data_IF_803131464279
#
_entry.id   IF_803131464279
#
_cell.length_a   1.000
_cell.length_b   1.000
_cell.length_c   1.000
_cell.angle_alpha   90.00
_cell.angle_beta   90.00
_cell.angle_gamma   90.00
#
_symmetry.space_group_name_H-M   'P 1'
#
loop_
_entity.id
_entity.type
_entity.pdbx_description
1 polymer ?
#
# COMPACT_ATOMS: atom_id res chain seq x y z
N UNK A 1 57.15 -24.71 50.10
CA UNK A 1 56.69 -26.06 49.78
C UNK A 1 55.84 -26.15 48.51
N UNK A 2 56.16 -27.21 47.64
CA UNK A 2 55.46 -27.43 46.20
C UNK A 2 55.25 -26.13 45.15
N UNK A 3 55.66 -26.51 44.06
CA UNK A 3 55.57 -25.82 42.95
C UNK A 3 55.38 -26.99 42.08
N UNK A 4 55.06 -27.01 40.43
CA UNK A 4 54.67 -26.30 39.34
C UNK A 4 53.47 -26.81 39.06
N UNK A 5 52.97 -27.08 38.41
CA UNK A 5 53.61 -27.35 36.84
C UNK A 5 52.94 -26.72 35.78
N UNK A 6 53.39 -26.95 34.27
CA UNK A 6 52.95 -26.50 33.08
C UNK A 6 52.47 -27.62 32.13
N UNK A 7 52.08 -26.79 31.13
CA UNK A 7 50.84 -28.04 30.40
C UNK A 7 51.34 -27.41 28.70
N UNK A 8 52.18 -28.40 27.78
CA UNK A 8 52.71 -28.07 26.86
C UNK A 8 51.77 -28.23 25.30
N UNK A 9 52.29 -27.50 24.32
CA UNK A 9 52.15 -27.40 23.13
C UNK A 9 52.04 -28.93 22.44
N UNK A 10 51.48 -29.34 21.41
CA UNK A 10 52.02 -30.44 20.92
C UNK A 10 51.62 -30.08 19.41
N UNK A 11 52.66 -29.76 17.96
CA UNK A 11 52.68 -30.02 17.02
C UNK A 11 52.58 -30.90 16.08
N UNK A 12 51.39 -31.60 15.23
CA UNK A 12 51.66 -32.68 14.51
C UNK A 12 52.07 -32.10 12.93
N UNK A 13 53.56 -33.15 12.97
CA UNK A 13 53.81 -33.17 11.32
C UNK A 13 53.20 -33.53 10.43
N UNK A 14 53.10 -33.23 8.99
CA UNK A 14 52.80 -33.63 7.76
C UNK A 14 54.07 -34.83 7.84
N UNK A 15 53.88 -36.16 6.85
CA UNK A 15 54.36 -36.49 5.71
C UNK A 15 54.30 -36.56 4.55
N UNK A 16 55.13 -36.00 4.13
CA UNK A 16 55.39 -35.81 2.17
C UNK A 16 55.70 -37.25 2.37
N UNK A 17 55.26 -37.59 1.04
CA UNK A 17 56.36 -38.69 0.05
C UNK A 17 55.54 -38.97 -0.94
N UNK A 18 55.10 -38.55 -2.28
CA UNK A 18 55.11 -38.82 -3.71
C UNK A 18 55.21 -40.25 -4.19
N UNK A 19 54.10 -40.61 -4.36
CA UNK A 19 54.06 -42.47 -5.13
C UNK A 19 52.87 -41.49 -6.47
N UNK A 20 53.35 -41.96 -8.00
CA UNK A 20 52.51 -41.46 -8.73
C UNK A 20 52.06 -42.91 -9.82
N UNK A 21 50.58 -43.44 -9.51
CA UNK A 21 49.78 -44.15 -10.43
C UNK A 21 48.45 -44.75 -10.55
N UNK A 22 48.30 -44.43 -11.43
CA UNK A 22 46.58 -45.01 -12.02
C UNK A 22 45.55 -44.81 -11.68
N UNK A 23 44.85 -44.17 -11.94
CA UNK A 23 43.17 -44.46 -12.24
C UNK A 23 42.33 -45.48 -11.20
N UNK A 24 41.61 -44.87 -10.55
CA UNK A 24 39.96 -44.97 -10.37
C UNK A 24 39.22 -44.20 -9.73
N UNK A 25 38.47 -43.03 -10.54
CA UNK A 25 37.30 -42.23 -9.71
C UNK A 25 36.30 -43.18 -9.51
N UNK A 26 36.31 -43.59 -8.08
CA UNK A 26 35.05 -44.39 -7.40
C UNK A 26 33.98 -43.92 -7.34
N UNK A 27 32.54 -44.18 -8.20
CA UNK A 27 31.77 -43.32 -8.16
C UNK A 27 30.84 -44.16 -7.26
N UNK A 28 30.76 -43.46 -6.24
CA UNK A 28 29.79 -43.86 -4.97
C UNK A 28 28.56 -44.11 -5.88
N UNK A 29 27.83 -45.26 -5.41
CA UNK A 29 26.91 -46.22 -5.89
C UNK A 29 25.28 -45.60 -4.96
N UNK A 30 25.08 -44.10 -5.31
CA UNK A 30 23.91 -43.91 -4.91
C UNK A 30 23.05 -44.65 -4.92
N UNK A 31 21.91 -45.38 -3.90
CA UNK A 31 20.79 -46.15 -4.14
C UNK A 31 20.00 -45.11 -5.01
N UNK A 32 19.18 -46.04 -5.94
CA UNK A 32 18.15 -45.85 -6.91
C UNK A 32 16.64 -45.94 -6.08
N UNK A 33 16.31 -45.23 -4.98
CA UNK A 33 15.08 -45.43 -4.35
C UNK A 33 14.26 -44.87 -3.46
N UNK A 34 14.69 -43.45 -3.69
CA UNK A 34 13.69 -42.60 -2.98
C UNK A 34 13.93 -41.46 -3.57
N UNK A 35 12.20 -41.48 -4.86
CA UNK A 35 11.88 -40.19 -5.63
C UNK A 35 12.07 -38.86 -5.09
N UNK A 36 11.17 -38.49 -4.10
CA UNK A 36 10.38 -36.98 -3.84
C UNK A 36 11.61 -36.06 -2.88
N UNK A 37 12.11 -36.62 -2.05
CA UNK A 37 13.29 -36.11 -1.06
C UNK A 37 14.15 -35.08 -2.02
N UNK A 38 14.82 -35.60 -2.98
CA UNK A 38 15.93 -35.15 -3.67
C UNK A 38 15.35 -34.38 -4.68
N UNK A 39 14.22 -34.07 -5.20
CA UNK A 39 13.53 -33.65 -6.25
C UNK A 39 12.89 -32.34 -5.33
N UNK A 40 12.14 -32.29 -4.09
CA UNK A 40 11.72 -31.05 -3.63
C UNK A 40 13.51 -30.27 -2.96
N UNK A 41 14.26 -31.15 -2.26
CA UNK A 41 15.20 -30.45 -1.91
C UNK A 41 16.17 -29.49 -3.06
N UNK A 42 15.75 -30.40 -4.34
CA UNK A 42 16.51 -29.54 -5.64
C UNK A 42 15.61 -28.37 -6.24
N UNK A 43 14.48 -28.52 -5.57
CA UNK A 43 13.31 -27.33 -6.27
C UNK A 43 13.79 -26.14 -5.03
N UNK A 44 13.56 -26.61 -4.05
CA UNK A 44 14.13 -25.19 -2.75
C UNK A 44 15.14 -24.54 -3.10
N UNK A 45 16.54 -25.59 -3.41
CA UNK A 45 17.46 -25.44 -3.78
C UNK A 45 18.03 -23.89 -5.19
N UNK A 46 17.05 -24.76 -5.92
CA UNK A 46 17.28 -23.68 -7.34
C UNK A 46 15.93 -22.49 -7.23
N UNK A 47 15.09 -22.32 -6.08
CA UNK A 47 14.11 -21.22 -5.62
C UNK A 47 14.97 -20.01 -4.53
N UNK A 48 15.71 -20.47 -3.98
CA UNK A 48 16.48 -20.09 -3.24
C UNK A 48 17.70 -19.32 -3.96
N UNK A 49 18.37 -19.98 -5.11
CA UNK A 49 19.51 -19.38 -5.99
C UNK A 49 18.26 -18.21 -7.21
N UNK A 50 17.60 -18.46 -7.50
CA UNK A 50 16.67 -17.87 -7.86
C UNK A 50 16.13 -16.51 -7.52
N UNK A 51 15.95 -16.40 -6.04
CA UNK A 51 15.43 -15.65 -5.34
C UNK A 51 16.80 -14.44 -4.73
N UNK A 52 17.68 -15.09 -4.58
CA UNK A 52 19.39 -14.44 -4.09
C UNK A 52 19.83 -13.71 -5.50
N UNK A 53 19.25 -14.22 -7.21
CA UNK A 53 19.57 -13.61 -8.48
C UNK A 53 18.69 -12.66 -8.45
N UNK A 54 17.57 -12.72 -7.95
CA UNK A 54 16.60 -11.31 -8.11
C UNK A 54 17.17 -10.14 -7.24
N UNK A 55 17.34 -10.30 -5.75
CA UNK A 55 17.66 -9.71 -4.81
C UNK A 55 18.86 -8.87 -5.64
N UNK A 56 19.60 -9.23 -6.55
CA UNK A 56 20.70 -8.25 -6.91
C UNK A 56 20.53 -7.73 -8.29
N UNK A 57 19.22 -8.15 -8.94
CA UNK A 57 18.74 -7.88 -10.14
C UNK A 57 18.92 -5.84 -10.56
N UNK A 58 19.33 -5.29 -11.27
CA UNK A 58 18.76 -3.65 -11.48
C UNK A 58 17.67 -3.90 -12.30
N UNK A 59 16.83 -5.01 -12.31
CA UNK A 59 15.18 -4.78 -12.87
C UNK A 59 14.24 -4.84 -11.77
N UNK A 60 15.04 -5.30 -10.43
CA UNK A 60 13.88 -4.82 -8.96
C UNK A 60 13.46 -3.48 -8.35
N UNK A 61 12.69 -3.26 -8.32
CA UNK A 61 12.29 -1.68 -7.83
C UNK A 61 13.00 -1.37 -6.26
N UNK A 62 13.20 -2.15 -5.78
CA UNK A 62 14.50 -2.24 -4.64
C UNK A 62 15.42 -1.96 -5.15
N UNK A 63 16.47 -1.93 -5.89
CA UNK A 63 17.63 -1.72 -6.39
C UNK A 63 17.37 -0.45 -7.52
N UNK A 64 16.34 0.45 -7.99
CA UNK A 64 16.15 1.72 -8.40
C UNK A 64 17.05 2.85 -7.77
N UNK A 65 17.23 3.97 -8.25
CA UNK A 65 18.31 5.00 -7.79
C UNK A 65 17.24 5.92 -6.86
N UNK A 66 18.04 6.33 -5.85
CA UNK A 66 16.59 6.67 -4.98
C UNK A 66 15.74 7.87 -5.77
N UNK A 67 16.30 9.03 -6.51
CA UNK A 67 15.68 9.56 -7.55
C UNK A 67 14.33 9.44 -7.92
N UNK A 68 14.20 8.16 -8.28
CA UNK A 68 13.65 7.23 -8.91
C UNK A 68 12.17 7.08 -8.10
N UNK A 69 12.52 6.23 -6.72
CA UNK A 69 12.27 5.64 -6.07
C UNK A 69 11.17 7.11 -5.46
N UNK A 70 12.10 7.91 -4.73
CA UNK A 70 10.66 9.67 -4.31
C UNK A 70 10.10 10.07 -5.81
N UNK A 71 10.56 9.80 -6.62
CA UNK A 71 9.41 10.17 -7.74
C UNK A 71 8.20 9.67 -8.33
N UNK A 72 8.27 7.80 -7.79
CA UNK A 72 7.49 7.18 -7.99
C UNK A 72 6.53 7.31 -6.73
N UNK A 73 7.17 7.65 -5.30
CA UNK A 73 6.47 7.94 -4.35
C UNK A 73 5.44 8.98 -5.09
N UNK A 74 6.04 10.05 -4.94
CA UNK A 74 5.32 12.05 -5.05
C UNK A 74 3.98 11.41 -6.02
N UNK A 75 4.47 10.66 -7.18
CA UNK A 75 3.32 10.71 -8.23
C UNK A 75 2.07 10.14 -7.43
N UNK A 76 2.81 8.76 -6.74
CA UNK A 76 1.73 7.43 -6.43
C UNK A 76 0.67 9.20 -5.12
N UNK A 77 1.45 9.64 -4.62
CA UNK A 77 0.65 10.83 -3.19
C UNK A 77 0.07 11.44 -4.12
N UNK A 78 0.30 12.11 -5.30
CA UNK A 78 -0.43 12.98 -6.01
C UNK A 78 -2.19 12.28 -6.65
N UNK A 79 -1.74 10.88 -6.60
CA UNK A 79 -2.77 10.05 -7.34
C UNK A 79 -3.72 9.52 -6.51
N UNK A 80 -3.21 9.84 -5.18
CA UNK A 80 -4.11 9.55 -3.98
C UNK A 80 -4.38 10.60 -3.17
N UNK A 81 -4.16 11.40 -3.66
CA UNK A 81 -4.96 13.52 -3.23
C UNK A 81 -6.16 13.40 -4.25
N UNK A 82 -5.59 13.10 -5.42
CA UNK A 82 -7.16 13.76 -6.31
C UNK A 82 -8.18 12.95 -6.51
N UNK A 83 -8.14 11.37 -5.72
CA UNK A 83 -9.28 10.78 -5.67
C UNK A 83 -9.75 11.15 -4.09
N UNK A 84 -9.51 11.71 -3.27
CA UNK A 84 -10.72 12.16 -1.82
C UNK A 84 -10.74 13.95 -2.15
N UNK A 85 -9.41 14.55 -3.11
CA UNK A 85 -9.87 15.98 -3.43
C UNK A 85 -11.13 15.81 -4.96
N UNK A 86 -11.37 15.19 -5.78
CA UNK A 86 -12.79 14.78 -6.11
C UNK A 86 -13.97 14.51 -5.59
N UNK A 87 -14.03 13.72 -4.13
CA UNK A 87 -15.09 13.30 -3.62
C UNK A 87 -15.53 14.96 -2.62
N UNK A 88 -14.95 15.37 -2.22
CA UNK A 88 -15.14 16.72 -1.01
C UNK A 88 -15.29 17.73 -1.97
N UNK A 89 -14.82 18.35 -3.14
CA UNK A 89 -14.60 19.31 -3.55
C UNK A 89 -16.30 19.86 -4.29
N UNK A 90 -17.07 19.13 -4.36
CA UNK A 90 -18.23 18.59 -4.36
C UNK A 90 -19.32 19.69 -3.26
N UNK A 91 -18.59 19.39 -1.84
CA UNK A 91 -19.27 19.21 -0.30
C UNK A 91 -20.25 20.74 -0.50
N UNK A 92 -19.25 21.61 -0.39
CA UNK A 92 -20.16 23.00 -0.25
C UNK A 92 -20.98 23.51 -1.52
N UNK A 93 -20.87 23.13 -3.09
CA UNK A 93 -22.00 23.04 -3.75
C UNK A 93 -22.77 22.53 -3.93
N UNK A 94 -23.24 21.54 -2.95
CA UNK A 94 -24.66 20.81 -3.10
C UNK A 94 -25.81 21.45 -3.02
N UNK A 95 -25.99 22.38 -2.25
CA UNK A 95 -27.01 22.89 -2.41
C UNK A 95 -27.00 23.72 -3.45
N UNK A 96 -26.67 24.39 -4.31
CA UNK A 96 -26.58 25.17 -5.68
C UNK A 96 -26.98 24.06 -6.79
N UNK A 97 -26.39 22.53 -6.61
CA UNK A 97 -26.54 21.45 -7.28
C UNK A 97 -28.47 21.23 -7.54
N UNK A 98 -28.50 21.29 -6.18
CA UNK A 98 -29.97 20.69 -6.00
C UNK A 98 -30.87 22.26 -6.15
N UNK A 99 -30.67 23.44 -5.87
CA UNK A 99 -31.21 24.34 -6.95
C UNK A 99 -31.36 24.15 -8.05
N UNK A 100 -30.22 23.88 -8.70
CA UNK A 100 -30.36 23.89 -9.91
C UNK A 100 -30.55 22.69 -11.24
N UNK A 101 -30.73 21.63 -10.42
CA UNK A 101 -31.65 20.68 -10.71
C UNK A 101 -33.23 20.43 -10.25
N UNK A 102 -33.85 21.57 -9.64
CA UNK A 102 -34.96 21.32 -9.09
C UNK A 102 -34.95 20.40 -7.68
N UNK A 103 -33.90 19.79 -7.26
CA UNK A 103 -34.14 18.39 -5.90
C UNK A 103 -34.66 19.04 -5.21
N UNK A 104 -35.61 19.17 -4.44
CA UNK A 104 -36.72 19.23 -3.13
C UNK A 104 -36.07 18.25 -2.12
N UNK A 105 -35.94 16.88 -2.28
CA UNK A 105 -35.52 16.34 -1.24
C UNK A 105 -33.73 15.69 -0.94
N UNK A 106 -33.84 15.78 0.37
CA UNK A 106 -32.67 15.68 0.88
C UNK A 106 -31.63 14.56 0.94
N UNK A 107 -32.46 13.48 1.01
CA UNK A 107 -32.13 12.11 1.01
C UNK A 107 -31.64 12.20 -0.89
N UNK A 108 -31.88 12.37 -2.03
CA UNK A 108 -31.64 12.62 -3.31
C UNK A 108 -29.90 13.33 -3.58
N UNK A 109 -29.96 14.29 -2.58
CA UNK A 109 -28.49 15.31 -3.20
C UNK A 109 -27.55 13.97 -1.82
N UNK A 110 -28.28 13.91 -0.85
CA UNK A 110 -27.21 13.02 0.15
C UNK A 110 -26.42 11.53 -0.48
N UNK A 111 -27.50 11.04 -1.38
CA UNK A 111 -27.66 9.26 -2.49
C UNK A 111 -26.12 10.16 -3.72
N UNK A 112 -26.28 11.04 -4.06
CA UNK A 112 -25.15 11.45 -5.04
C UNK A 112 -24.00 11.23 -4.34
N UNK A 113 -23.91 11.59 -2.97
CA UNK A 113 -22.43 11.25 -2.24
C UNK A 113 -22.09 9.84 -2.15
N UNK A 114 -23.37 8.95 -1.82
CA UNK A 114 -23.33 7.73 -1.84
C UNK A 114 -23.10 6.81 -2.42
N UNK A 115 -23.23 7.41 -3.92
CA UNK A 115 -23.24 6.74 -4.97
C UNK A 115 -21.69 6.44 -5.26
N UNK A 116 -21.29 7.90 -5.04
CA UNK A 116 -19.64 8.16 -5.34
C UNK A 116 -18.74 7.25 -4.45
N UNK A 117 -19.04 7.29 -2.83
CA UNK A 117 -18.80 6.85 -2.29
C UNK A 117 -18.39 4.94 -2.02
N UNK A 118 -19.88 4.74 -2.36
CA UNK A 118 -19.83 3.35 -2.97
C UNK A 118 -19.10 2.53 -3.99
N UNK A 119 -18.70 3.39 -5.07
CA UNK A 119 -17.90 3.12 -6.26
C UNK A 119 -16.55 3.41 -5.70
N UNK A 120 -15.94 4.06 -4.79
CA UNK A 120 -14.81 4.39 -4.40
C UNK A 120 -14.27 2.92 -3.45
N UNK A 121 -15.33 2.74 -2.75
CA UNK A 121 -15.56 1.56 -1.82
C UNK A 121 -15.86 0.06 -2.37
N UNK A 122 -15.68 -0.03 -3.11
CA UNK A 122 -16.18 -1.22 -4.38
C UNK A 122 -14.91 -1.32 -4.88
N UNK A 123 -14.04 -0.61 -5.75
CA UNK A 123 -12.92 -0.34 -6.95
C UNK A 123 -12.37 -1.37 -6.36
N UNK A 124 -11.19 -0.87 -4.80
CA UNK A 124 -9.96 -1.88 -3.97
C UNK A 124 -10.43 -3.03 -4.39
N UNK A 125 -11.81 -3.86 -4.55
CA UNK A 125 -11.80 -5.21 -4.49
C UNK A 125 -11.68 -5.96 -5.72
N UNK A 126 -11.94 -5.17 -6.79
CA UNK A 126 -11.67 -5.77 -8.01
C UNK A 126 -10.50 -5.06 -8.61
N UNK A 127 -9.55 -3.58 -8.14
CA UNK A 127 -8.68 -3.41 -8.13
C UNK A 127 -6.99 -3.71 -8.35
N UNK A 128 -7.55 -4.23 -6.93
CA UNK A 128 -6.31 -4.67 -6.33
C UNK A 128 -5.50 -6.55 -6.86
N UNK A 129 -6.65 -7.34 -7.26
CA UNK A 129 -6.49 -8.95 -7.93
C UNK A 129 -6.05 -8.51 -9.13
N UNK A 130 -6.56 -7.15 -9.72
CA UNK A 130 -6.32 -7.18 -11.38
C UNK A 130 -4.75 -6.72 -11.42
N UNK A 131 -4.31 -5.65 -10.63
CA UNK A 131 -3.39 -5.33 -10.37
C UNK A 131 -2.17 -5.94 -10.31
N UNK A 132 -2.64 -7.25 -9.82
CA UNK A 132 -1.31 -8.20 -9.27
C UNK A 132 -0.80 -9.86 -10.74
N UNK A 133 -2.18 -9.43 -11.63
CA UNK A 133 -2.38 -10.19 -12.59
C UNK A 133 -1.90 -9.55 -13.77
N UNK A 134 -2.08 -8.30 -14.25
CA UNK A 134 -2.04 -7.87 -15.24
C UNK A 134 -0.83 -6.62 -15.35
N UNK A 135 -0.15 -5.86 -13.63
CA UNK A 135 0.73 -5.11 -13.34
C UNK A 135 -0.05 -3.78 -12.90
N UNK A 136 0.53 -3.93 -11.68
CA UNK A 136 0.36 -2.11 -11.38
C UNK A 136 0.13 -1.19 -12.09
N UNK A 137 0.45 -0.56 -13.34
CA UNK A 137 1.04 0.32 -14.20
C UNK A 137 -0.69 0.20 -14.81
N UNK A 138 -0.72 -0.92 -15.78
CA UNK A 138 -1.83 -1.22 -16.80
C UNK A 138 -3.28 -1.34 -15.24
N UNK A 139 -3.57 -1.71 -14.35
CA UNK A 139 -4.34 -1.15 -13.32
C UNK A 139 -4.70 0.05 -12.85
N UNK A 140 -4.02 0.88 -12.92
CA UNK A 140 -3.88 2.13 -12.73
C UNK A 140 -4.77 3.31 -13.25
N UNK A 141 -4.86 2.92 -14.31
CA UNK A 141 -5.81 3.28 -16.04
C UNK A 141 -7.22 3.30 -15.10
N UNK A 142 -7.48 2.52 -13.78
CA UNK A 142 -8.89 2.06 -13.29
C UNK A 142 -8.74 3.15 -11.74
N UNK A 143 -9.88 4.26 -12.28
CA UNK A 143 -9.61 5.24 -11.05
C UNK A 143 -8.91 5.26 -9.71
N UNK A 144 -9.32 4.12 -8.91
CA UNK A 144 -9.06 4.61 -7.74
C UNK A 144 -7.80 2.85 -7.30
N UNK A 145 -7.23 2.74 -7.62
CA UNK A 145 -6.18 1.47 -7.86
C UNK A 145 -5.05 2.30 -7.52
N UNK A 146 -4.63 3.22 -7.61
CA UNK A 146 -3.46 3.91 -6.94
C UNK A 146 -3.82 4.22 -4.67
N UNK A 147 -4.97 4.02 -4.54
CA UNK A 147 -5.72 4.02 -3.06
C UNK A 147 -5.12 2.73 -2.87
N UNK A 148 -5.71 1.32 -3.71
CA UNK A 148 -5.82 0.58 -3.32
C UNK A 148 -4.61 -0.29 -3.32
N UNK A 149 -3.49 -0.05 -4.33
CA UNK A 149 -2.35 -0.51 -4.18
C UNK A 149 -1.03 -0.07 -3.87
N UNK A 150 -1.30 1.47 -3.51
CA UNK A 150 -0.16 2.42 -3.07
C UNK A 150 0.59 1.81 -2.10
N UNK A 151 0.21 1.11 -1.24
CA UNK A 151 0.58 0.66 0.14
C UNK A 151 2.02 -0.81 -0.27
N UNK A 152 1.35 -1.21 -1.18
CA UNK A 152 1.96 -2.45 -2.33
C UNK A 152 3.26 -2.33 -3.20
N UNK A 153 2.55 -0.80 -3.41
CA UNK A 153 3.62 0.21 -4.70
C UNK A 153 4.94 0.35 -3.87
N UNK A 154 4.74 1.11 -2.65
CA UNK A 154 6.08 1.89 -0.95
C UNK A 154 7.14 0.05 -1.14
N UNK A 155 6.09 -0.97 -0.66
CA UNK A 155 6.43 -1.74 0.10
C UNK A 155 7.57 -3.01 -1.22
N UNK A 156 7.23 -2.40 -1.92
CA UNK A 156 8.13 -3.20 -3.48
C UNK A 156 9.30 -1.95 -3.90
N UNK A 157 9.60 -0.86 -3.62
CA UNK A 157 10.15 0.32 -3.94
C UNK A 157 11.31 0.04 -2.65
N UNK A 158 10.56 -0.01 -1.36
CA UNK A 158 11.40 0.03 -0.27
C UNK A 158 12.31 -0.98 0.33
N UNK A 159 12.87 -1.01 1.35
CA UNK A 159 13.34 -2.12 2.69
C UNK A 159 12.05 -2.29 3.40
N UNK A 160 12.13 -3.01 4.33
CA UNK A 160 11.44 -2.99 5.25
C UNK A 160 11.06 -1.54 6.29
N UNK A 161 12.49 -1.74 6.51
CA UNK A 161 13.24 -0.23 7.46
C UNK A 161 12.38 1.09 6.71
N UNK A 162 12.88 1.30 5.12
CA UNK A 162 12.77 2.37 4.96
C UNK A 162 11.57 2.52 4.50
N UNK A 163 10.55 1.77 3.87
CA UNK A 163 9.39 1.86 3.91
C UNK A 163 8.37 2.73 4.96
N UNK A 164 8.58 2.12 6.38
CA UNK A 164 8.16 3.10 7.26
C UNK A 164 8.65 4.59 7.02
N UNK A 165 9.28 4.86 6.77
CA UNK A 165 9.66 6.78 6.28
C UNK A 165 8.83 6.95 4.96
N UNK A 166 8.65 6.16 4.03
CA UNK A 166 8.01 6.37 2.95
C UNK A 166 6.54 6.67 2.66
N UNK A 167 6.18 5.43 3.78
CA UNK A 167 4.99 5.45 3.80
C UNK A 167 3.85 6.85 4.19
N UNK A 168 4.50 8.01 5.32
CA UNK A 168 4.03 8.90 6.08
C UNK A 168 3.55 9.91 3.98
N UNK A 169 4.64 9.95 3.35
CA UNK A 169 4.34 10.81 1.75
C UNK A 169 3.47 10.13 1.48
N UNK A 170 2.84 8.85 1.53
CA UNK A 170 1.86 8.24 0.47
C UNK A 170 0.55 9.07 1.25
N UNK A 171 0.38 8.56 2.42
CA UNK A 171 -0.74 9.34 3.12
C UNK A 171 -0.65 10.63 3.36
N UNK A 172 0.21 12.05 2.95
CA UNK A 172 0.05 13.16 2.89
C UNK A 172 -1.14 13.46 1.79
N UNK A 173 -0.96 12.53 0.92
CA UNK A 173 -2.16 12.86 -0.54
C UNK A 173 -3.38 12.89 0.15
N UNK A 174 -3.91 11.39 0.51
CA UNK A 174 -5.23 11.10 1.05
C UNK A 174 -5.69 12.12 2.19
N UNK A 175 -4.95 12.78 3.13
CA UNK A 175 -5.00 13.62 4.34
C UNK A 175 -5.47 15.29 3.61
N UNK A 176 -4.52 15.44 2.84
CA UNK A 176 -4.81 16.59 2.00
C UNK A 176 -5.78 17.01 0.93
N UNK A 177 -6.35 16.28 0.68
CA UNK A 177 -7.47 16.48 -0.63
C UNK A 177 -8.38 16.83 -0.10
N UNK A 178 -9.14 15.65 1.12
CA UNK A 178 -10.29 16.33 1.69
C UNK A 178 -10.07 17.84 2.47
N UNK A 179 -9.68 18.54 2.37
CA UNK A 179 -9.10 19.96 3.19
C UNK A 179 -9.34 21.30 2.12
N UNK A 180 -8.42 20.72 1.16
CA UNK A 180 -8.26 21.73 -0.12
C UNK A 180 -9.67 21.36 -0.83
N UNK A 181 -10.29 20.39 -1.19
CA UNK A 181 -11.66 20.55 -2.13
C UNK A 181 -12.55 21.21 -1.68
N UNK A 182 -12.97 21.36 -0.51
CA UNK A 182 -13.95 22.15 0.15
C UNK A 182 -13.72 23.61 -0.09
N UNK A 183 -12.31 23.89 0.40
CA UNK A 183 -12.14 25.27 0.16
C UNK A 183 -11.94 25.25 -1.70
N UNK A 184 -11.39 24.99 -1.98
CA UNK A 184 -11.83 25.01 -3.46
C UNK A 184 -12.89 24.98 -4.20
N UNK A 185 -13.55 24.16 -3.88
CA UNK A 185 -14.95 24.10 -4.60
C UNK A 185 -15.68 24.90 -4.23
N UNK A 186 -15.78 25.52 -2.76
CA UNK A 186 -16.53 26.49 -2.33
C UNK A 186 -16.09 28.18 -3.43
N UNK A 187 -14.94 28.06 -3.38
CA UNK A 187 -14.49 29.64 -4.09
C UNK A 187 -14.70 29.47 -5.62
N UNK A 188 -14.65 28.51 -6.47
CA UNK A 188 -14.90 28.19 -7.53
C UNK A 188 -16.37 28.53 -7.96
N UNK A 189 -16.93 27.60 -6.57
CA UNK A 189 -18.81 27.42 -7.15
C UNK A 189 -19.17 28.77 -6.92
N UNK A 190 -18.51 29.79 -6.02
CA UNK A 190 -19.50 31.00 -5.57
C UNK A 190 -18.68 31.75 -6.46
N UNK A 191 -17.70 31.73 -7.28
CA UNK A 191 -17.14 33.23 -8.10
C UNK A 191 -17.65 32.87 -9.66
N UNK A 192 -17.43 31.19 -10.38
CA UNK A 192 -17.31 30.86 -11.68
C UNK A 192 -18.92 30.09 -12.03
N UNK A 193 -18.93 29.25 -10.63
CA UNK A 193 -20.26 29.23 -10.91
C UNK A 193 -19.63 27.03 -10.86
N UNK A 194 -20.72 26.37 -10.08
CA UNK A 194 -20.52 24.94 -10.17
C UNK A 194 -19.93 23.73 -11.17
N UNK A 195 -20.25 24.50 -12.16
CA UNK A 195 -20.03 23.51 -13.53
C UNK A 195 -18.38 23.44 -13.22
N UNK A 196 -17.73 24.91 -13.08
CA UNK A 196 -16.31 24.87 -13.38
C UNK A 196 -15.57 23.97 -12.67
N UNK A 197 -16.06 23.67 -11.26
CA UNK A 197 -15.56 22.49 -10.36
C UNK A 197 -15.02 21.29 -11.11
N UNK A 198 -16.24 21.13 -11.96
CA UNK A 198 -15.53 19.68 -12.88
C UNK A 198 -14.69 19.90 -13.96
N UNK A 199 -14.64 21.02 -14.40
CA UNK A 199 -13.51 20.97 -15.64
C UNK A 199 -12.18 21.25 -14.87
N UNK A 200 -12.18 21.63 -13.53
CA UNK A 200 -10.88 21.84 -12.59
C UNK A 200 -10.43 20.46 -12.30
N UNK A 201 -11.10 19.75 -11.56
CA UNK A 201 -11.13 18.43 -11.38
C UNK A 201 -10.49 17.83 -12.50
N UNK A 202 -11.06 17.59 -13.70
CA UNK A 202 -10.69 17.34 -14.60
C UNK A 202 -9.61 17.42 -15.45
N UNK A 203 -9.13 18.82 -15.61
CA UNK A 203 -7.56 19.12 -15.39
C UNK A 203 -6.74 18.59 -14.20
N UNK A 204 -7.18 18.60 -13.93
CA UNK A 204 -5.79 17.52 -12.25
C UNK A 204 -6.14 16.56 -12.85
N UNK A 205 -7.10 15.47 -12.89
CA UNK A 205 -6.74 14.60 -13.62
C UNK A 205 -6.17 14.15 -14.07
N UNK A 206 -6.24 14.81 -15.80
CA UNK A 206 -5.37 14.95 -16.56
C UNK A 206 -3.86 15.01 -16.81
N UNK A 207 -3.79 15.91 -16.04
CA UNK A 207 -2.21 16.39 -15.46
C UNK A 207 -1.61 15.35 -14.43
N UNK A 208 -2.23 14.57 -13.29
CA UNK A 208 -1.95 13.43 -12.92
C UNK A 208 -1.85 12.21 -13.69
N UNK A 209 -2.43 12.13 -14.65
CA UNK A 209 -2.78 11.00 -16.13
C UNK A 209 -1.09 11.26 -16.60
N UNK A 210 -1.17 12.25 -17.00
CA UNK A 210 0.32 12.34 -17.47
C UNK A 210 1.16 12.27 -17.03
N UNK A 211 1.37 12.95 -15.94
CA UNK A 211 2.70 12.81 -15.41
C UNK A 211 2.67 11.02 -15.17
N UNK A 212 1.48 10.33 -14.85
CA UNK A 212 1.66 9.04 -14.47
C UNK A 212 2.11 8.33 -15.51
N UNK A 213 1.69 8.94 -17.04
CA UNK A 213 1.84 7.47 -18.25
C UNK A 213 3.69 8.25 -18.34
N UNK A 214 3.93 8.96 -17.99
CA UNK A 214 5.45 9.24 -18.71
C UNK A 214 6.37 8.87 -17.13
N UNK A 215 6.55 8.92 -16.29
CA UNK A 215 7.46 8.80 -14.83
C UNK A 215 6.63 7.71 -14.41
N UNK A 216 5.92 6.78 -14.19
CA UNK A 216 5.73 5.43 -13.60
C UNK A 216 6.06 4.47 -14.32
N UNK A 217 6.78 3.69 -13.49
CA UNK A 217 7.59 2.27 -14.43
C UNK A 217 6.76 1.13 -13.07
N UNK A 218 6.15 -0.10 -14.30
CA UNK A 218 6.02 -1.15 -13.46
C UNK A 218 6.79 -1.74 -12.33
N UNK A 219 6.39 -1.63 -11.15
CA UNK A 219 6.60 -2.16 -9.74
C UNK A 219 6.41 -3.57 -9.32
N UNK A 220 5.06 -4.39 -9.69
CA UNK A 220 5.04 -5.33 -9.17
C UNK A 220 5.96 -6.85 -9.76
N UNK A 221 7.03 -7.21 -8.64
CA UNK A 221 7.66 -7.93 -8.68
C UNK A 221 7.08 -9.23 -9.58
N UNK A 222 6.27 -9.70 -9.67
CA UNK A 222 5.77 -11.14 -10.21
C UNK A 222 5.56 -11.18 -11.83
N UNK A 223 4.79 -9.63 -12.34
CA UNK A 223 4.68 -9.09 -13.34
C UNK A 223 6.11 -8.62 -14.33
N UNK A 224 6.84 -8.40 -13.59
CA UNK A 224 8.39 -7.89 -14.10
C UNK A 224 9.28 -9.43 -14.29
N UNK A 225 9.38 -10.32 -13.80
CA UNK A 225 9.15 -11.90 -13.93
C UNK A 225 9.05 -12.37 -15.06
N UNK A 226 7.71 -12.47 -15.15
CA UNK A 226 6.85 -12.94 -16.29
C UNK A 226 7.54 -11.88 -17.29
N UNK A 227 7.90 -10.89 -17.56
CA UNK A 227 8.00 -10.39 -18.74
C UNK A 227 9.67 -10.48 -19.49
N UNK A 228 10.02 -10.68 -18.32
CA UNK A 228 11.43 -11.29 -18.71
C UNK A 228 11.60 -12.55 -19.38
N UNK A 229 10.81 -13.44 -18.29
CA UNK A 229 10.74 -15.20 -18.93
C UNK A 229 10.17 -15.36 -20.72
N UNK A 230 9.48 -14.37 -21.13
CA UNK A 230 9.13 -14.26 -22.26
C UNK A 230 10.00 -13.71 -23.52
N UNK A 231 11.21 -12.56 -22.79
CA UNK A 231 12.27 -12.24 -23.84
C UNK A 231 13.68 -12.72 -23.71
N UNK A 232 13.50 -13.81 -22.21
CA UNK A 232 14.49 -14.75 -22.84
C UNK A 232 14.06 -15.93 -21.94
N UNK A 233 13.71 -16.83 -22.89
CA UNK A 233 13.15 -18.07 -22.60
C UNK A 233 14.40 -19.01 -22.65
N UNK A 234 15.06 -19.01 -21.49
CA UNK A 234 15.36 -20.05 -21.12
C UNK A 234 14.86 -21.43 -20.87
N UNK A 235 14.93 -22.10 -21.48
CA UNK A 235 13.90 -23.76 -21.13
C UNK A 235 14.29 -24.64 -19.91
N UNK A 236 15.65 -24.12 -19.17
CA UNK A 236 15.70 -24.85 -17.71
C UNK A 236 15.37 -23.46 -16.41
N UNK A 237 14.78 -22.60 -16.69
CA UNK A 237 13.85 -21.56 -15.87
C UNK A 237 12.68 -21.12 -15.64
N UNK A 238 11.59 -22.39 -17.05
CA UNK A 238 10.65 -21.96 -17.23
C UNK A 238 10.05 -23.58 -15.86
N UNK A 239 10.78 -24.33 -15.57
CA UNK A 239 10.27 -24.69 -14.25
C UNK A 239 10.79 -24.39 -12.78
N UNK A 240 10.98 -23.21 -12.13
CA UNK A 240 11.56 -22.57 -11.60
C UNK A 240 10.99 -21.64 -11.08
N UNK A 241 9.52 -21.17 -11.93
CA UNK A 241 8.15 -20.31 -11.52
C UNK A 241 8.08 -20.70 -10.74
N UNK A 242 7.86 -19.30 -9.89
CA UNK A 242 7.01 -19.33 -8.44
C UNK A 242 5.40 -20.25 -8.76
N UNK A 243 4.95 -20.52 -7.61
CA UNK A 243 3.70 -21.03 -7.73
C UNK A 243 2.64 -20.41 -8.04
N UNK A 244 2.72 -19.10 -8.28
CA UNK A 244 1.49 -18.14 -8.55
C UNK A 244 1.64 -18.28 -10.24
N UNK A 245 2.46 -18.72 -11.36
CA UNK A 245 2.67 -18.36 -12.28
C UNK A 245 2.03 -20.06 -13.17
N UNK A 246 1.76 -21.05 -12.81
CA UNK A 246 1.56 -22.44 -13.44
C UNK A 246 -0.48 -22.92 -12.81
N UNK A 247 -0.66 -21.42 -12.38
CA UNK A 247 -2.37 -21.33 -12.41
C UNK A 247 -3.32 -20.61 -13.37
N UNK A 248 -4.26 -21.18 -13.46
CA UNK A 248 -5.23 -20.37 -14.61
C UNK A 248 -5.18 -18.56 -14.30
N UNK A 249 -5.33 -17.59 -15.00
CA UNK A 249 -5.11 -16.61 -14.35
C UNK A 249 -6.79 -16.24 -14.09
N UNK A 250 -7.89 -16.94 -14.92
CA UNK A 250 -9.34 -16.53 -14.06
C UNK A 250 -9.33 -17.26 -12.64
N UNK A 251 -8.79 -18.40 -12.16
CA UNK A 251 -8.77 -18.96 -10.92
C UNK A 251 -7.76 -18.12 -10.38
N UNK A 252 -6.62 -17.61 -10.25
CA UNK A 252 -6.15 -16.67 -9.56
C UNK A 252 -6.86 -15.48 -9.51
N UNK A 253 -7.66 -14.93 -10.48
CA UNK A 253 -8.66 -13.70 -9.74
C UNK A 253 -9.58 -14.38 -9.24
N UNK A 254 -9.91 -14.79 -9.05
CA UNK A 254 -11.12 -16.28 -8.11
C UNK A 254 -10.90 -16.21 -7.05
N UNK A 255 -8.96 -16.58 -6.81
CA UNK A 255 -9.31 -16.70 -4.97
C UNK A 255 -8.90 -15.27 -4.83
N UNK A 256 -8.49 -14.43 -5.31
CA UNK A 256 -7.51 -12.80 -4.77
C UNK A 256 -8.98 -12.17 -4.22
N UNK A 257 -9.99 -12.62 -5.70
CA UNK A 257 -11.79 -12.20 -4.86
C UNK A 257 -12.25 -12.54 -3.63
N UNK A 258 -11.99 -13.78 -3.54
CA UNK A 258 -12.52 -14.50 -2.78
C UNK A 258 -12.44 -13.98 -0.98
N UNK A 259 -11.03 -13.68 -1.04
CA UNK A 259 -9.73 -13.83 -0.16
C UNK A 259 -10.24 -13.05 0.88
N UNK A 260 -11.04 -11.91 0.74
CA UNK A 260 -10.91 -10.62 0.93
C UNK A 260 -12.46 -10.68 1.98
N UNK A 261 -13.42 -11.25 1.45
CA UNK A 261 -14.95 -11.71 2.44
C UNK A 261 -14.58 -13.47 3.01
N UNK A 262 -13.53 -13.79 2.63
CA UNK A 262 -13.51 -14.91 3.28
C UNK A 262 -12.55 -14.51 4.96
N UNK A 263 -11.08 -13.49 4.65
CA UNK A 263 -10.54 -12.87 5.63
C UNK A 263 -11.90 -12.33 6.74
N UNK A 264 -12.78 -11.40 6.32
CA UNK A 264 -13.64 -10.94 7.31
C UNK A 264 -14.53 -11.66 7.83
N UNK A 265 -15.17 -12.93 7.16
CA UNK A 265 -15.76 -13.50 7.60
C UNK A 265 -15.74 -14.76 8.80
N UNK A 266 -14.59 -14.74 8.64
CA UNK A 266 -13.85 -16.12 9.64
C UNK A 266 -12.80 -15.62 10.47
N UNK A 267 -11.93 -14.43 10.70
CA UNK A 267 -11.58 -13.66 11.38
C UNK A 267 -12.52 -12.84 12.17
N UNK A 268 -13.00 -12.89 13.54
CA UNK A 268 -13.60 -11.65 14.27
C UNK A 268 -13.02 -10.85 14.86
N UNK A 269 -11.42 -10.56 14.70
CA UNK A 269 -10.84 -9.47 14.93
C UNK A 269 -10.79 -8.89 13.90
N UNK A 270 -11.05 -9.04 13.02
CA UNK A 270 -10.71 -8.21 11.53
C UNK A 270 -12.18 -7.88 10.81
N UNK A 271 -12.92 -8.45 11.34
CA UNK A 271 -14.56 -8.19 11.68
C UNK A 271 -14.78 -6.81 12.62
N UNK A 272 -14.34 -6.87 13.88
CA UNK A 272 -14.62 -5.72 14.82
C UNK A 272 -13.65 -4.37 13.82
N UNK A 273 -12.28 -4.68 13.56
CA UNK A 273 -11.35 -3.98 12.93
C UNK A 273 -12.48 -3.15 11.71
N UNK A 274 -12.82 -3.38 10.95
CA UNK A 274 -13.25 -3.61 9.83
C UNK A 274 -14.78 -2.66 10.38
N UNK A 275 -15.34 -3.04 11.38
CA UNK A 275 -16.63 -2.12 11.84
C UNK A 275 -15.93 -0.93 12.32
N UNK A 276 -15.34 -0.86 12.73
CA UNK A 276 -14.25 0.38 13.31
C UNK A 276 -14.13 1.15 12.72
N UNK A 277 -13.37 0.90 11.67
CA UNK A 277 -13.01 1.81 10.33
C UNK A 277 -14.27 2.04 9.76
N UNK A 278 -15.34 1.32 9.07
CA UNK A 278 -16.25 1.40 8.45
C UNK A 278 -17.17 3.00 9.37
N UNK A 279 -17.53 2.82 10.27
CA UNK A 279 -17.79 3.91 11.38
C UNK A 279 -17.20 5.24 11.36
N UNK A 280 -15.72 4.83 11.77
CA UNK A 280 -14.73 5.90 11.46
C UNK A 280 -15.22 6.83 10.14
N UNK A 281 -15.03 6.17 9.14
CA UNK A 281 -15.20 6.56 8.02
C UNK A 281 -16.62 7.10 7.21
N UNK A 282 -17.49 6.36 7.80
CA UNK A 282 -18.96 7.24 7.88
C UNK A 282 -18.99 8.22 8.86
N UNK A 283 -18.91 8.61 9.83
CA UNK A 283 -19.12 9.75 10.45
C UNK A 283 -18.36 11.07 10.18
N UNK A 284 -16.62 10.47 9.72
CA UNK A 284 -16.52 11.52 8.62
C UNK A 284 -16.68 11.84 7.55
N UNK A 285 -17.07 10.95 6.78
CA UNK A 285 -18.47 11.19 5.49
C UNK A 285 -19.39 12.30 5.89
N UNK A 286 -20.00 11.80 6.69
CA UNK A 286 -21.10 12.72 7.27
C UNK A 286 -20.72 14.39 7.58
N UNK A 287 -19.52 14.40 8.02
CA UNK A 287 -19.27 15.92 8.00
C UNK A 287 -18.84 16.49 6.92
N UNK A 288 -18.92 16.05 5.30
CA UNK A 288 -18.56 16.68 4.68
C UNK A 288 -19.98 17.41 4.24
N UNK A 289 -21.15 16.82 4.91
CA UNK A 289 -22.51 16.98 4.02
C UNK A 289 -22.85 18.11 5.75
N UNK A 290 -22.91 17.93 6.80
CA UNK A 290 -23.34 18.68 7.40
C UNK A 290 -22.71 20.07 8.18
N UNK A 291 -21.26 19.86 7.72
CA UNK A 291 -20.68 21.17 7.79
C UNK A 291 -21.09 22.34 6.64
N UNK A 292 -21.40 22.21 5.41
CA UNK A 292 -22.09 23.19 4.43
C UNK A 292 -23.49 23.43 5.36
N UNK A 293 -24.24 22.75 5.19
CA UNK A 293 -25.27 23.23 5.43
C UNK A 293 -25.94 23.54 6.92
N UNK A 294 -24.98 23.22 7.53
CA UNK A 294 -24.49 24.04 9.32
C UNK A 294 -24.54 25.11 9.04
N UNK A 295 -23.20 25.92 8.21
CA UNK A 295 -22.61 26.74 7.88
C UNK A 295 -23.73 27.87 7.51
N UNK A 296 -24.08 27.46 6.32
CA UNK A 296 -25.08 27.86 5.78
C UNK A 296 -26.32 28.19 6.08
N UNK A 297 -27.13 27.57 6.63
CA UNK A 297 -28.46 27.76 7.11
C UNK A 297 -28.39 28.20 8.53
N UNK A 298 -27.93 28.11 9.60
CA UNK A 298 -27.39 28.67 10.85
C UNK A 298 -26.90 29.77 10.85
N UNK A 299 -25.41 30.19 10.43
CA UNK A 299 -24.69 30.71 10.45
C UNK A 299 -24.81 31.89 8.73
N UNK A 300 -25.12 31.34 7.93
CA UNK A 300 -25.78 32.62 6.93
C UNK A 300 -24.53 32.67 5.90
N UNK A 301 -23.76 32.19 5.80
CA UNK A 301 -22.21 31.97 5.27
C UNK A 301 -22.24 31.85 3.65
N UNK A 302 -21.07 32.64 2.99
CA UNK A 302 -21.49 32.71 1.81
C UNK A 302 -20.50 30.82 1.15
N UNK A 303 -20.68 30.39 0.01
CA UNK A 303 -20.54 29.11 -0.43
C UNK A 303 -19.06 28.84 0.14
N UNK A 304 -18.57 30.12 -0.41
CA UNK A 304 -17.12 29.99 -0.10
C UNK A 304 -16.33 30.29 1.29
N UNK A 305 -17.39 30.79 2.06
CA UNK A 305 -16.57 30.99 3.35
C UNK A 305 -17.38 29.90 4.06
N UNK A 306 -17.94 29.15 3.55
CA UNK A 306 -18.78 27.56 4.60
C UNK A 306 -17.20 26.73 3.90
N UNK A 307 -16.08 27.19 2.89
CA UNK A 307 -15.38 26.15 2.77
C UNK A 307 -14.45 25.81 3.59
N UNK A 308 -14.20 27.23 4.14
CA UNK A 308 -13.34 27.67 5.58
C UNK A 308 -12.98 26.91 6.45
N UNK A 309 -14.04 26.54 7.49
CA UNK A 309 -14.36 25.20 8.43
C UNK A 309 -13.47 23.73 8.52
N UNK A 310 -13.74 23.69 7.46
CA UNK A 310 -12.55 22.11 6.56
C UNK A 310 -10.94 22.65 7.11
N UNK A 311 -10.52 23.44 6.89
CA UNK A 311 -9.02 23.48 7.47
C UNK A 311 -9.03 23.33 8.58
N UNK A 312 -9.90 23.39 9.92
CA UNK A 312 -10.02 22.88 11.25
C UNK A 312 -9.55 21.42 11.06
N UNK A 313 -10.68 20.78 9.76
CA UNK A 313 -10.61 18.67 9.85
C UNK A 313 -8.83 18.74 9.61
N UNK A 314 -7.93 19.91 8.52
CA UNK A 314 -6.83 19.66 7.93
C UNK A 314 -5.75 19.94 9.15
N UNK A 315 -6.10 20.57 9.76
CA UNK A 315 -5.46 20.78 11.42
C UNK A 315 -5.49 19.71 12.35
N UNK A 316 -6.41 19.24 12.24
CA UNK A 316 -6.81 17.91 13.54
C UNK A 316 -5.88 17.02 12.73
N UNK A 317 -5.88 16.50 11.13
CA UNK A 317 -5.37 15.24 10.41
C UNK A 317 -4.02 15.47 10.71
N UNK A 318 -3.37 16.65 10.61
CA UNK A 318 -2.10 16.98 10.43
C UNK A 318 -0.99 16.89 11.97
N UNK A 319 -2.04 17.52 12.60
CA UNK A 319 -1.61 17.05 14.53
C UNK A 319 -1.66 15.98 14.78
N UNK A 320 -2.67 14.93 14.77
CA UNK A 320 -3.36 13.67 14.85
C UNK A 320 -2.29 12.42 13.71
N UNK A 321 -1.30 13.42 12.84
CA UNK A 321 -0.16 12.27 12.15
C UNK A 321 0.92 12.40 12.75
N UNK A 322 0.70 13.72 12.88
CA UNK A 322 2.30 14.48 13.31
C UNK A 322 2.32 13.31 14.95
N UNK A 323 1.85 13.85 15.66
CA UNK A 323 1.69 12.95 17.51
C UNK A 323 1.70 11.47 17.04
N UNK A 324 0.59 10.78 16.55
CA UNK A 324 0.35 9.76 16.12
C UNK A 324 1.33 8.82 15.89
N UNK A 325 1.90 9.05 14.53
CA UNK A 325 3.63 8.67 14.34
C UNK A 325 4.28 9.00 15.31
N UNK A 326 4.63 9.85 15.70
CA UNK A 326 5.88 10.27 17.11
C UNK A 326 5.29 8.60 18.30
N UNK A 327 4.07 8.79 19.02
CA UNK A 327 3.74 7.96 19.71
C UNK A 327 3.79 6.52 19.17
N UNK A 328 3.13 6.27 17.95
CA UNK A 328 2.98 5.01 17.70
C UNK A 328 4.83 4.07 17.36
N UNK A 329 5.92 4.59 16.70
CA UNK A 329 6.98 4.80 16.48
C UNK A 329 7.67 4.65 17.58
N UNK A 330 7.57 5.17 18.85
CA UNK A 330 7.95 5.19 20.26
C UNK A 330 7.21 3.62 21.12
N UNK A 331 6.38 3.17 20.59
CA UNK A 331 5.82 2.09 21.32
C UNK A 331 6.21 0.90 20.55
N UNK A 332 6.28 1.06 19.06
CA UNK A 332 6.94 -0.26 18.72
C UNK A 332 8.47 -0.28 18.62
N UNK A 333 9.13 0.53 19.03
CA UNK A 333 10.55 0.33 19.00
C UNK A 333 10.77 0.23 20.49
N UNK A 334 10.07 0.45 21.55
CA UNK A 334 10.12 -0.07 22.86
C UNK A 334 10.06 -1.38 22.95
N UNK A 335 8.30 -1.85 22.53
CA UNK A 335 7.95 -3.38 22.19
C UNK A 335 9.19 -4.32 21.21
N UNK A 336 9.68 -3.88 19.69
CA UNK A 336 10.46 -4.33 19.41
C UNK A 336 12.21 -4.46 19.90
N UNK A 337 12.44 -3.12 20.62
CA UNK A 337 13.65 -3.59 21.58
C UNK A 337 13.78 -4.64 22.86
N UNK A 338 12.73 -4.89 23.38
CA UNK A 338 12.52 -6.00 24.95
C UNK A 338 11.84 -7.21 23.76
N UNK A 339 11.36 -7.35 22.74
CA UNK A 339 11.56 -8.89 21.90
C UNK A 339 12.76 -8.67 21.18
N UNK A 340 14.16 -8.61 21.62
CA UNK A 340 15.17 -9.16 21.11
C UNK A 340 15.78 -8.30 19.79
N UNK A 341 15.18 -7.35 19.47
CA UNK A 341 15.11 -6.45 18.33
C UNK A 341 14.30 -6.71 17.07
N UNK A 342 13.74 -7.88 17.32
CA UNK A 342 13.02 -8.50 16.01
C UNK A 342 11.69 -7.79 16.09
N UNK A 343 11.24 -7.12 15.11
CA UNK A 343 9.69 -6.46 15.73
C UNK A 343 9.12 -7.06 14.41
N UNK A 344 7.43 -7.27 15.26
CA UNK A 344 6.32 -7.86 14.79
C UNK A 344 5.74 -7.26 14.33
N UNK A 345 4.24 -7.46 13.37
CA UNK A 345 3.39 -6.41 12.91
C UNK A 345 2.35 -6.18 14.27
N UNK A 346 2.11 -6.88 15.17
CA UNK A 346 0.83 -7.32 16.49
C UNK A 346 1.41 -5.79 17.54
N UNK A 347 2.87 -5.72 17.55
CA UNK A 347 3.86 -4.71 18.43
C UNK A 347 3.03 -3.42 17.83
N UNK A 348 2.40 -2.97 16.75
CA UNK A 348 2.04 -1.77 16.27
C UNK A 348 0.29 -1.65 17.03
N UNK A 349 -0.22 -2.57 17.54
CA UNK A 349 -1.93 -3.14 17.92
C UNK A 349 -2.25 -1.83 19.32
N UNK A 350 -1.10 -1.87 20.32
CA UNK A 350 -1.41 -0.56 21.47
C UNK A 350 -1.38 0.61 21.31
N UNK A 351 -0.72 0.76 20.16
CA UNK A 351 -0.88 2.34 19.37
C UNK A 351 -2.23 2.72 19.19
N UNK A 352 -2.95 1.92 18.19
CA UNK A 352 -4.69 1.46 18.09
C UNK A 352 -5.65 1.93 19.35
N UNK A 353 -5.12 1.66 20.75
CA UNK A 353 -6.01 1.69 21.62
C UNK A 353 -6.10 3.02 22.00
N UNK A 354 -4.87 3.47 21.98
CA UNK A 354 -4.73 5.05 22.50
C UNK A 354 -6.02 6.33 21.39
N UNK A 355 -5.65 5.55 20.14
CA UNK A 355 -6.28 6.33 18.63
C UNK A 355 -7.47 6.03 19.35
N UNK A 356 -8.39 5.17 19.42
CA UNK A 356 -9.74 4.78 19.58
C UNK A 356 -10.28 5.93 21.08
N UNK A 357 -9.40 6.11 21.69
CA UNK A 357 -9.83 7.09 22.73
C UNK A 357 -9.95 8.65 22.63
N UNK A 358 -9.53 9.09 21.58
CA UNK A 358 -9.69 10.76 20.96
C UNK A 358 -11.01 10.64 19.96
N UNK A 359 -11.33 9.54 19.54
CA UNK A 359 -12.43 9.61 18.87
C UNK A 359 -13.64 9.51 19.23
N UNK A 360 -14.28 9.69 20.77
CA UNK A 360 -15.62 9.72 21.15
C UNK A 360 -15.74 11.00 21.26
N UNK A 361 -14.12 11.84 22.41
CA UNK A 361 -13.68 12.89 22.65
C UNK A 361 -14.33 14.40 21.36
N UNK A 362 -13.77 13.43 20.39
CA UNK A 362 -14.01 14.45 19.05
C UNK A 362 -15.10 14.93 18.40
N UNK A 363 -15.94 14.11 18.90
CA UNK A 363 -17.49 13.95 18.64
C UNK A 363 -18.61 14.66 19.36
N UNK A 364 -17.56 14.94 21.20
CA UNK A 364 -18.39 15.50 21.90
C UNK A 364 -18.69 16.87 21.72
#
# INVERSE_FOLDING_TARGET
>A
MASPPEAQSSHMHLPDQNDSSDHRVQQLHVPSAIPDYNLEHKIQYKLEQSEDGWQHDPVNPRNWPPTKKWTTTAILALYTFVTPLASSIMAPGLPDVARNFDITNPTITALTLSIFLMSFAMSPLFAAPLSDVYGRFKAGFVGSTPVACGGGVVSDLFSERDCASAMPLYFVGPLIGPVVGPVMGGFIAESVGIQNVFYVVAAICGVAAVLGILLMRESCAPVIRLRREKISPDLEKAATTHPAFTMNKSAYLWINLKQPVMIMTWSFICFILSLYVALMYDIYYLMFTTIPDLFSNVYHFSIGTGGLPYIGIGVGFLSATIFGARICDKIYLHLATENGGKGKPEMRAPALIFGSLFVPMGLL
#
